data_IF_031170139003
#
_entry.id   IF_031170139003
#
_cell.length_a   1.000
_cell.length_b   1.000
_cell.length_c   1.000
_cell.angle_alpha   90.00
_cell.angle_beta   90.00
_cell.angle_gamma   90.00
#
_symmetry.space_group_name_H-M   'P 1'
#
loop_
_entity.id
_entity.type
_entity.pdbx_description
1 polymer ?
#
# COMPACT_ATOMS: atom_id res chain seq x y z
N UNK A 1 15.75 -62.72 -10.80
CA UNK A 1 15.65 -61.87 -11.95
C UNK A 1 14.70 -61.22 -11.48
N UNK A 2 14.55 -59.79 -10.93
CA UNK A 2 13.64 -58.88 -10.94
C UNK A 2 14.57 -57.72 -11.55
N UNK A 3 13.74 -57.29 -12.22
CA UNK A 3 14.34 -56.11 -13.05
C UNK A 3 14.63 -54.88 -12.09
N UNK A 4 15.80 -54.49 -12.62
CA UNK A 4 16.09 -52.84 -12.20
C UNK A 4 15.35 -51.72 -11.79
N UNK A 5 15.49 -51.41 -10.51
CA UNK A 5 15.10 -50.43 -10.46
C UNK A 5 15.76 -49.32 -10.49
N UNK A 6 15.90 -48.84 -11.69
CA UNK A 6 16.29 -46.73 -11.91
C UNK A 6 15.43 -46.56 -11.51
N UNK A 7 15.69 -44.98 -10.63
CA UNK A 7 14.82 -44.32 -10.65
C UNK A 7 14.62 -43.20 -9.06
N UNK A 8 15.13 -43.78 -7.98
CA UNK A 8 15.53 -43.05 -6.84
C UNK A 8 15.72 -41.64 -6.95
N UNK A 9 16.67 -41.17 -8.03
CA UNK A 9 17.08 -39.55 -8.02
C UNK A 9 16.28 -38.67 -8.41
N UNK A 10 15.03 -39.17 -8.85
CA UNK A 10 13.85 -38.34 -9.24
C UNK A 10 13.11 -37.38 -8.19
N UNK A 11 13.25 -37.33 -7.33
CA UNK A 11 12.50 -36.87 -5.85
C UNK A 11 13.19 -35.76 -5.41
N UNK A 12 14.43 -35.40 -5.36
CA UNK A 12 15.52 -34.78 -4.78
C UNK A 12 15.60 -32.97 -5.31
N UNK A 13 14.93 -32.92 -6.89
CA UNK A 13 15.00 -31.63 -7.08
C UNK A 13 14.79 -30.88 -5.72
N UNK A 14 16.15 -29.47 -5.43
CA UNK A 14 15.28 -28.30 -4.34
C UNK A 14 14.07 -27.55 -5.41
N UNK A 15 13.33 -26.96 -4.57
CA UNK A 15 11.73 -26.95 -4.79
C UNK A 15 12.14 -25.69 -6.02
N UNK A 16 12.64 -24.52 -5.63
CA UNK A 16 13.14 -23.94 -6.99
C UNK A 16 13.56 -24.50 -8.60
N UNK A 17 13.82 -25.49 -8.25
CA UNK A 17 14.19 -25.91 -9.15
C UNK A 17 13.12 -26.85 -10.02
N UNK A 18 12.04 -27.01 -9.49
CA UNK A 18 10.74 -26.95 -9.83
C UNK A 18 9.89 -25.77 -10.47
N UNK A 19 10.05 -24.67 -9.77
CA UNK A 19 9.44 -23.08 -10.13
C UNK A 19 10.33 -23.15 -11.36
N UNK A 20 11.73 -23.17 -11.38
CA UNK A 20 12.32 -22.75 -12.83
C UNK A 20 11.94 -23.77 -14.02
N UNK A 21 11.70 -24.90 -13.68
CA UNK A 21 11.22 -25.92 -15.01
C UNK A 21 10.25 -25.78 -15.52
N UNK A 22 9.57 -25.38 -14.27
CA UNK A 22 7.55 -24.90 -14.62
C UNK A 22 7.13 -23.66 -14.90
N UNK A 23 8.20 -22.51 -15.14
CA UNK A 23 7.93 -21.49 -15.15
C UNK A 23 6.83 -20.77 -14.47
N UNK A 24 6.28 -21.31 -13.42
CA UNK A 24 5.53 -20.74 -12.45
C UNK A 24 5.53 -20.38 -11.21
N UNK A 25 4.77 -20.01 -10.49
CA UNK A 25 5.34 -19.39 -8.92
C UNK A 25 4.67 -20.90 -7.97
N UNK A 26 5.79 -21.49 -7.39
CA UNK A 26 5.34 -22.59 -6.52
C UNK A 26 6.05 -22.11 -4.69
N UNK A 27 4.80 -22.60 -3.77
CA UNK A 27 4.79 -22.16 -2.48
C UNK A 27 4.63 -23.98 -1.84
N UNK A 28 5.37 -24.15 -0.60
CA UNK A 28 4.63 -25.59 0.01
C UNK A 28 4.26 -25.11 1.06
N UNK A 29 2.32 -26.30 1.07
CA UNK A 29 1.76 -26.18 2.29
C UNK A 29 1.98 -27.00 3.16
N UNK A 30 2.07 -26.86 4.49
CA UNK A 30 2.22 -27.58 5.57
C UNK A 30 1.25 -27.35 6.79
N UNK A 31 0.52 -28.19 7.36
CA UNK A 31 0.09 -28.11 8.97
C UNK A 31 0.92 -28.17 9.89
N UNK A 32 2.18 -28.99 9.85
CA UNK A 32 2.94 -28.75 11.13
C UNK A 32 4.53 -28.53 10.60
N UNK A 33 5.42 -28.34 11.02
CA UNK A 33 6.61 -28.11 11.10
C UNK A 33 7.34 -29.03 11.65
N UNK A 34 6.68 -29.87 12.32
CA UNK A 34 7.38 -30.90 13.45
C UNK A 34 7.47 -31.70 12.97
N UNK A 35 6.62 -32.39 11.64
CA UNK A 35 6.94 -33.59 11.09
C UNK A 35 8.33 -34.07 10.23
N UNK A 36 8.98 -32.58 9.86
CA UNK A 36 10.32 -32.52 9.06
C UNK A 36 11.30 -33.09 9.93
N UNK A 37 11.95 -34.23 9.37
CA UNK A 37 13.20 -34.25 9.81
C UNK A 37 14.20 -32.78 9.69
N UNK A 38 15.62 -33.01 10.51
CA UNK A 38 16.46 -31.78 10.58
C UNK A 38 16.88 -31.47 8.98
N UNK A 39 17.29 -32.79 8.56
CA UNK A 39 18.27 -32.34 6.95
C UNK A 39 16.78 -31.81 6.11
N UNK A 40 15.69 -31.86 6.17
CA UNK A 40 14.73 -31.59 5.17
C UNK A 40 14.57 -30.27 6.08
N UNK A 41 14.63 -29.51 6.82
CA UNK A 41 14.01 -28.30 7.17
C UNK A 41 15.18 -27.66 7.05
N UNK A 42 16.89 -28.29 7.34
CA UNK A 42 18.09 -27.44 6.95
C UNK A 42 17.79 -26.96 5.25
N UNK A 43 17.19 -27.82 4.88
CA UNK A 43 17.52 -27.41 3.05
C UNK A 43 16.14 -26.57 2.60
N UNK A 44 14.98 -26.85 3.50
CA UNK A 44 14.10 -25.54 3.30
C UNK A 44 14.06 -23.98 3.86
N UNK A 45 14.94 -24.07 4.39
CA UNK A 45 15.24 -23.08 5.54
C UNK A 45 16.54 -22.16 4.53
N UNK A 46 17.48 -23.32 3.82
CA UNK A 46 18.23 -22.60 2.41
C UNK A 46 17.99 -22.26 1.17
N UNK A 47 16.34 -23.12 0.96
CA UNK A 47 15.77 -22.69 -0.17
C UNK A 47 14.67 -21.34 -0.30
N UNK A 48 14.87 -20.72 -1.30
CA UNK A 48 13.92 -19.34 -1.32
C UNK A 48 12.57 -19.60 -1.72
N UNK A 49 11.69 -21.25 -2.34
CA UNK A 49 10.28 -21.53 -2.26
C UNK A 49 9.78 -21.22 -0.61
N UNK A 50 8.96 -19.78 -0.97
CA UNK A 50 7.72 -19.75 0.47
C UNK A 50 7.04 -20.96 0.95
N UNK A 51 7.43 -21.35 2.32
CA UNK A 51 7.06 -22.15 3.02
C UNK A 51 5.25 -21.54 3.54
N UNK A 52 4.78 -22.03 3.37
CA UNK A 52 3.70 -21.67 3.96
C UNK A 52 2.47 -22.72 5.50
N UNK A 53 2.56 -22.11 6.69
CA UNK A 53 2.33 -22.90 8.06
C UNK A 53 0.64 -22.76 8.01
N UNK A 54 0.06 -23.80 8.25
CA UNK A 54 -1.58 -23.65 8.53
C UNK A 54 -2.71 -23.47 7.64
N UNK A 55 -3.23 -24.16 7.85
CA UNK A 55 -4.29 -24.62 6.60
C UNK A 55 -4.57 -23.32 5.95
N UNK A 56 -5.40 -22.26 6.91
CA UNK A 56 -6.28 -21.15 6.81
C UNK A 56 -5.26 -20.31 5.43
N UNK A 57 -3.56 -19.66 6.37
CA UNK A 57 -2.39 -19.76 5.09
C UNK A 57 -2.75 -20.29 3.56
N UNK A 58 -2.30 -21.90 3.62
CA UNK A 58 -2.48 -22.23 2.44
C UNK A 58 -3.78 -21.98 1.53
N UNK A 59 -4.92 -22.02 2.10
CA UNK A 59 -5.97 -21.36 1.30
C UNK A 59 -5.55 -19.98 0.75
N UNK A 60 -5.25 -18.97 1.66
CA UNK A 60 -4.82 -17.69 1.27
C UNK A 60 -4.13 -17.72 0.09
N UNK A 61 -2.67 -18.65 0.14
CA UNK A 61 -1.92 -18.93 -0.78
C UNK A 61 -2.52 -19.10 -2.06
N UNK A 62 -2.75 -20.30 -1.94
CA UNK A 62 -3.59 -20.72 -3.61
C UNK A 62 -4.69 -19.57 -3.57
N UNK A 63 -5.24 -19.06 -2.89
CA UNK A 63 -6.31 -17.67 -3.17
C UNK A 63 -5.30 -16.94 -4.77
N UNK A 64 -4.29 -16.40 -3.10
CA UNK A 64 -3.61 -15.09 -4.12
C UNK A 64 -2.59 -15.92 -5.64
N UNK A 65 -2.31 -17.52 -5.53
CA UNK A 65 -1.93 -18.09 -7.00
C UNK A 65 -3.00 -17.99 -7.69
N UNK A 66 -3.81 -18.23 -7.57
CA UNK A 66 -5.32 -18.27 -8.40
C UNK A 66 -5.54 -16.74 -8.85
N UNK A 67 -5.21 -15.63 -7.95
CA UNK A 67 -5.28 -14.56 -8.52
C UNK A 67 -4.39 -14.27 -8.98
N UNK A 68 -3.11 -14.03 -8.68
CA UNK A 68 -2.38 -13.82 -9.53
C UNK A 68 -2.12 -15.09 -10.93
N UNK A 69 -2.21 -15.79 -11.13
CA UNK A 69 -2.54 -16.43 -12.18
C UNK A 69 -3.98 -15.74 -13.32
N UNK A 70 -4.91 -15.12 -12.71
CA UNK A 70 -5.65 -14.24 -13.55
C UNK A 70 -5.13 -13.43 -13.83
N UNK A 71 -4.17 -12.83 -12.96
CA UNK A 71 -3.67 -11.55 -13.52
C UNK A 71 -2.43 -11.05 -14.15
N UNK A 72 -2.12 -12.62 -14.40
CA UNK A 72 -0.84 -12.57 -15.07
C UNK A 72 -1.20 -12.07 -16.97
N UNK A 73 -2.03 -12.53 -17.44
CA UNK A 73 -2.62 -12.46 -18.84
C UNK A 73 -2.45 -11.08 -19.57
N UNK A 74 -2.33 -9.74 -18.25
CA UNK A 74 -2.35 -8.41 -18.23
C UNK A 74 -1.10 -7.91 -18.79
N UNK A 75 -0.06 -9.02 -18.02
CA UNK A 75 1.19 -8.18 -18.40
C UNK A 75 1.81 -8.31 -19.18
N UNK A 76 2.70 -7.37 -20.51
CA UNK A 76 3.26 -7.77 -21.42
C UNK A 76 4.98 -8.49 -21.64
N UNK A 77 5.47 -9.43 -22.23
CA UNK A 77 6.27 -9.93 -21.57
C UNK A 77 7.79 -9.15 -21.35
N UNK A 78 7.44 -7.67 -21.87
CA UNK A 78 8.59 -7.14 -21.36
C UNK A 78 8.25 -5.60 -19.97
N UNK A 79 7.22 -6.35 -19.23
CA UNK A 79 6.65 -5.48 -17.86
C UNK A 79 7.53 -5.50 -16.83
N UNK A 80 8.77 -6.26 -17.03
CA UNK A 80 9.98 -5.89 -16.20
C UNK A 80 10.84 -4.88 -16.37
N UNK A 81 11.30 -4.77 -18.06
CA UNK A 81 12.35 -4.19 -18.87
C UNK A 81 12.25 -2.78 -18.62
N UNK A 82 10.74 -2.15 -18.40
CA UNK A 82 10.59 -0.59 -18.07
C UNK A 82 11.51 0.25 -17.87
N UNK A 83 12.52 0.94 -17.94
CA UNK A 83 13.03 1.70 -17.06
C UNK A 83 12.35 2.32 -15.74
N UNK A 84 13.39 2.25 -14.70
CA UNK A 84 12.12 3.10 -13.48
C UNK A 84 12.26 4.52 -13.05
N UNK A 85 11.91 5.25 -12.51
CA UNK A 85 12.01 6.70 -12.19
C UNK A 85 12.70 6.80 -10.95
N UNK A 86 13.56 7.45 -10.98
CA UNK A 86 14.92 7.87 -10.25
C UNK A 86 14.46 8.82 -8.60
N UNK A 87 14.21 7.84 -7.51
CA UNK A 87 13.85 8.75 -5.99
C UNK A 87 15.24 9.15 -5.75
N UNK A 88 15.25 10.28 -5.46
CA UNK A 88 16.15 11.52 -5.09
C UNK A 88 15.65 11.90 -3.25
N UNK A 89 14.25 11.64 -3.04
CA UNK A 89 14.59 11.81 -1.54
C UNK A 89 14.95 10.98 -0.37
N UNK A 90 14.41 11.03 0.86
CA UNK A 90 14.95 10.01 2.40
C UNK A 90 14.44 9.17 1.72
N UNK A 91 15.08 7.95 2.46
CA UNK A 91 14.35 6.32 2.45
C UNK A 91 13.61 6.50 2.75
N UNK A 92 12.79 7.42 3.91
CA UNK A 92 11.46 7.30 5.14
C UNK A 92 11.02 7.98 4.53
N UNK A 93 10.27 8.76 3.61
CA UNK A 93 9.31 9.69 2.91
C UNK A 93 7.74 10.07 3.67
N UNK A 94 7.99 10.93 3.85
CA UNK A 94 6.67 11.47 4.74
C UNK A 94 5.89 12.14 3.60
N UNK A 95 4.46 12.43 4.45
CA UNK A 95 3.72 13.54 3.68
C UNK A 95 4.49 14.44 2.30
N UNK A 96 5.20 15.72 2.81
CA UNK A 96 5.39 16.81 2.65
C UNK A 96 6.40 16.47 1.71
N UNK A 97 7.33 15.27 1.94
CA UNK A 97 8.46 14.97 0.93
C UNK A 97 7.92 14.39 -0.47
N UNK A 98 6.56 13.82 -0.27
CA UNK A 98 5.90 12.88 -1.25
C UNK A 98 4.39 13.86 -2.14
N UNK A 99 4.02 14.91 -1.66
CA UNK A 99 2.98 15.23 -2.07
C UNK A 99 3.05 15.86 -3.38
N UNK A 100 4.05 17.27 -3.92
CA UNK A 100 4.19 17.52 -5.17
C UNK A 100 4.95 16.40 -5.88
N UNK A 101 5.19 15.31 -5.60
CA UNK A 101 5.81 13.98 -6.94
C UNK A 101 4.29 13.14 -6.82
N UNK A 102 3.32 12.71 -5.80
CA UNK A 102 2.51 12.16 -5.93
C UNK A 102 1.19 12.95 -7.26
N UNK A 103 1.09 14.67 -6.85
CA UNK A 103 0.34 15.48 -7.34
C UNK A 103 0.76 15.73 -9.01
N UNK A 104 1.99 15.54 -9.33
CA UNK A 104 2.93 15.51 -10.38
C UNK A 104 2.79 14.03 -11.43
N UNK A 105 2.23 13.12 -10.86
CA UNK A 105 1.86 11.91 -10.88
C UNK A 105 0.42 11.60 -11.38
N UNK A 106 -0.66 12.76 -10.83
CA UNK A 106 -2.28 13.12 -10.76
C UNK A 106 -2.75 12.01 -9.76
N UNK A 107 -2.01 12.18 -8.69
CA UNK A 107 -2.59 10.91 -7.38
C UNK A 107 -3.11 12.47 -6.48
N UNK A 108 -3.97 13.00 -7.02
CA UNK A 108 -4.20 14.54 -6.07
C UNK A 108 -4.28 13.97 -4.59
N UNK A 109 -3.37 15.05 -3.64
CA UNK A 109 -3.38 14.93 -2.36
C UNK A 109 -4.76 16.25 -2.05
N UNK A 110 -4.60 16.31 -0.31
CA UNK A 110 -5.33 17.59 0.36
C UNK A 110 -4.14 18.21 -0.09
N UNK A 111 -5.09 19.78 -0.18
CA UNK A 111 -4.41 20.79 -0.10
C UNK A 111 -3.42 21.30 1.53
N UNK A 112 -1.94 21.81 1.02
CA UNK A 112 -1.53 21.81 2.57
C UNK A 112 -0.38 22.48 2.71
N UNK A 113 0.28 23.12 3.76
CA UNK A 113 1.22 23.82 4.09
C UNK A 113 2.56 23.99 4.71
N UNK A 114 3.17 24.03 4.83
CA UNK A 114 4.03 23.65 5.50
C UNK A 114 4.29 25.14 6.31
N UNK A 115 4.03 25.37 7.91
CA UNK A 115 3.96 25.73 8.91
C UNK A 115 5.41 26.12 9.60
N UNK A 116 6.22 25.18 9.12
CA UNK A 116 7.49 25.15 9.69
C UNK A 116 8.73 26.27 8.75
N UNK A 117 7.80 26.11 7.11
CA UNK A 117 8.85 27.24 6.33
C UNK A 117 7.78 29.13 6.71
N UNK A 118 6.88 28.56 7.31
CA UNK A 118 6.32 29.90 7.37
C UNK A 118 4.81 30.14 6.47
N UNK A 119 4.64 28.86 5.75
CA UNK A 119 3.37 29.14 5.08
C UNK A 119 2.24 29.25 6.01
N UNK A 120 0.83 30.12 5.04
CA UNK A 120 -0.09 30.78 5.60
C UNK A 120 -1.24 29.69 5.09
N UNK A 121 -2.12 29.12 6.05
CA UNK A 121 -3.18 28.25 5.49
C UNK A 121 -4.42 29.49 5.17
N UNK A 122 -5.14 28.98 4.31
CA UNK A 122 -6.44 29.75 4.15
C UNK A 122 -7.74 28.86 3.58
N UNK A 123 -7.18 27.51 3.95
CA UNK A 123 -8.78 26.54 4.56
C UNK A 123 -9.16 26.82 5.42
N UNK A 124 -10.63 27.24 5.80
CA UNK A 124 -11.41 27.31 7.52
C UNK A 124 -11.11 26.38 8.38
N UNK A 125 -10.68 25.28 8.51
CA UNK A 125 -10.61 24.18 8.85
C UNK A 125 -9.44 23.09 8.89
N UNK A 126 -7.92 22.78 9.99
CA UNK A 126 -7.50 22.37 9.75
C UNK A 126 -6.90 20.99 9.99
N UNK A 127 -6.19 19.99 9.82
CA UNK A 127 -5.25 19.14 10.80
C UNK A 127 -4.10 19.52 10.57
N UNK A 128 -3.56 19.95 11.64
CA UNK A 128 -2.17 20.28 12.23
C UNK A 128 -1.64 18.85 12.33
N UNK A 129 -0.27 18.61 11.41
CA UNK A 129 0.33 17.55 11.53
C UNK A 129 1.89 17.36 11.99
N UNK A 130 2.37 16.89 13.22
CA UNK A 130 3.99 16.67 13.25
C UNK A 130 4.49 15.20 11.89
N UNK A 131 4.90 15.78 11.80
CA UNK A 131 5.42 15.17 10.40
C UNK A 131 7.11 14.86 10.83
N UNK A 132 7.61 13.44 10.86
CA UNK A 132 8.74 12.97 10.61
C UNK A 132 9.10 11.60 10.56
N UNK A 133 10.28 11.37 9.91
CA UNK A 133 10.48 9.77 9.53
C UNK A 133 11.09 8.87 10.75
N UNK A 134 10.38 9.72 11.95
CA UNK A 134 11.36 8.75 13.32
C UNK A 134 9.81 9.02 14.21
N UNK A 135 8.82 9.40 13.16
CA UNK A 135 7.24 9.37 14.11
C UNK A 135 6.65 8.91 12.75
N UNK A 136 6.57 6.78 13.02
CA UNK A 136 5.71 6.68 12.67
C UNK A 136 4.06 6.62 13.15
N UNK A 137 3.81 6.41 14.17
CA UNK A 137 3.04 6.70 14.70
C UNK A 137 2.28 7.77 15.60
N UNK A 138 1.99 8.90 14.52
CA UNK A 138 1.66 10.70 14.99
C UNK A 138 0.62 10.81 15.84
N UNK A 139 -0.48 9.83 16.00
CA UNK A 139 -1.43 10.07 16.83
C UNK A 139 -1.71 9.47 18.48
N UNK A 140 -0.66 8.30 18.32
CA UNK A 140 -0.35 7.73 19.77
C UNK A 140 0.63 8.96 20.22
N UNK A 141 1.28 9.98 19.83
CA UNK A 141 2.10 10.94 20.13
C UNK A 141 1.87 12.41 20.55
N UNK A 142 -0.13 11.99 20.30
CA UNK A 142 -0.67 13.26 20.24
C UNK A 142 -0.50 14.41 19.27
N UNK A 143 0.33 13.58 18.34
CA UNK A 143 1.29 14.90 17.22
C UNK A 143 0.34 15.28 16.35
N UNK A 144 -1.55 14.87 16.24
CA UNK A 144 -1.97 15.61 15.10
C UNK A 144 -2.79 16.25 15.84
N UNK A 145 -3.39 17.19 15.26
CA UNK A 145 -4.15 18.59 15.87
C UNK A 145 -5.17 18.68 14.95
N UNK A 146 -6.74 18.35 14.96
CA UNK A 146 -8.20 18.14 14.13
C UNK A 146 -8.71 19.57 14.58
N UNK A 147 -9.38 19.76 13.83
CA UNK A 147 -10.53 21.09 13.92
C UNK A 147 -9.84 22.38 14.40
N UNK A 148 -8.75 22.54 13.49
CA UNK A 148 -7.71 24.05 13.98
C UNK A 148 -8.45 25.36 13.18
N UNK A 149 -8.44 26.09 13.10
CA UNK A 149 -8.77 27.42 12.47
C UNK A 149 -7.85 27.52 12.08
N UNK A 150 -7.82 28.45 10.67
CA UNK A 150 -6.68 28.54 9.97
C UNK A 150 -6.01 30.17 11.45
N UNK A 151 -6.80 30.62 11.91
CA UNK A 151 -6.36 32.06 12.96
C UNK A 151 -5.20 31.23 14.14
N UNK A 152 -5.44 30.30 14.30
CA UNK A 152 -4.74 29.29 15.62
C UNK A 152 -3.49 28.60 14.72
N UNK A 153 -3.41 28.31 13.59
CA UNK A 153 -2.70 27.37 12.94
C UNK A 153 -0.89 27.22 13.59
N UNK A 154 -0.45 29.10 13.78
CA UNK A 154 0.84 29.00 14.18
C UNK A 154 0.55 28.87 15.79
N UNK A 155 -0.27 28.80 16.74
CA UNK A 155 0.19 28.70 18.03
C UNK A 155 -0.21 26.80 18.18
N UNK A 156 -0.87 26.13 17.24
CA UNK A 156 -0.84 25.04 16.78
C UNK A 156 0.83 24.15 16.59
N UNK A 157 1.26 25.19 15.74
CA UNK A 157 2.37 24.68 15.57
C UNK A 157 3.48 24.68 16.62
N UNK A 158 3.61 25.43 16.75
CA UNK A 158 4.18 26.16 18.49
C UNK A 158 4.37 24.80 19.69
N UNK A 159 2.92 24.58 19.50
CA UNK A 159 2.33 23.11 20.50
C UNK A 159 3.01 21.65 20.14
N UNK A 160 3.48 21.46 18.61
CA UNK A 160 3.49 20.12 18.37
C UNK A 160 5.16 20.60 17.92
N UNK A 161 5.93 21.97 17.91
CA UNK A 161 7.27 21.77 18.14
C UNK A 161 7.60 21.60 19.16
N UNK A 162 7.08 21.45 20.53
CA UNK A 162 7.19 21.31 21.95
C UNK A 162 7.43 19.68 22.20
N UNK A 163 6.76 18.68 21.89
CA UNK A 163 6.45 17.87 21.14
C UNK A 163 7.80 16.99 20.74
N UNK A 164 7.90 17.76 19.18
CA UNK A 164 8.86 16.95 18.64
C UNK A 164 10.31 17.46 19.37
N UNK A 165 10.43 18.17 20.44
CA UNK A 165 11.32 18.70 21.14
C UNK A 165 11.85 17.62 22.11
N UNK A 166 10.76 17.13 23.31
CA UNK A 166 10.84 16.42 23.78
C UNK A 166 11.17 14.89 23.37
N UNK A 167 10.26 15.05 22.07
CA UNK A 167 11.05 13.73 21.41
C UNK A 167 12.66 13.30 21.15
N UNK A 168 12.91 14.48 20.92
CA UNK A 168 14.40 14.81 20.20
C UNK A 168 14.34 14.22 19.33
N UNK A 169 13.11 14.95 17.99
CA UNK A 169 13.05 14.46 16.59
C UNK A 169 13.79 15.57 16.21
N UNK A 170 14.62 14.65 14.84
CA UNK A 170 15.65 15.32 13.95
C UNK A 170 14.56 15.48 12.57
N UNK A 171 15.40 16.24 11.73
CA UNK A 171 14.54 16.71 10.19
C UNK A 171 13.09 16.34 10.09
N UNK A 172 12.10 17.17 11.39
CA UNK A 172 10.62 17.29 11.62
C UNK A 172 9.99 18.29 10.81
N UNK A 173 8.79 18.52 10.50
CA UNK A 173 7.86 19.45 10.16
C UNK A 173 7.25 19.36 10.18
N UNK A 174 6.33 20.27 10.67
CA UNK A 174 4.45 20.96 11.28
C UNK A 174 4.27 21.22 10.00
N UNK A 175 3.17 20.73 9.45
CA UNK A 175 2.19 20.81 8.60
C UNK A 175 0.91 21.12 8.45
N UNK A 176 0.08 22.39 7.84
CA UNK A 176 -1.07 21.92 7.69
C UNK A 176 -2.05 21.55 6.81
N UNK A 177 -3.10 20.65 6.89
CA UNK A 177 -3.79 20.59 5.71
C UNK A 177 -4.86 20.14 6.11
N UNK A 178 -6.12 20.94 4.87
CA UNK A 178 -7.18 21.06 5.02
C UNK A 178 -8.32 19.89 5.39
N UNK A 179 -9.06 19.99 6.32
CA UNK A 179 -10.07 19.09 6.50
C UNK A 179 -10.92 18.53 5.40
N UNK A 180 -11.42 17.39 5.19
CA UNK A 180 -12.29 16.98 4.34
C UNK A 180 -13.25 16.29 4.89
N UNK A 181 -14.18 17.36 5.62
CA UNK A 181 -15.37 17.02 5.99
C UNK A 181 -16.49 16.65 5.65
N UNK A 182 -16.57 16.08 3.79
CA UNK A 182 -17.65 15.66 2.57
C UNK A 182 -17.48 14.67 2.57
N UNK A 183 -16.24 13.97 2.81
CA UNK A 183 -16.03 12.66 2.58
C UNK A 183 -16.86 11.30 2.92
N UNK A 184 -17.13 10.48 2.36
CA UNK A 184 -18.18 9.48 2.28
C UNK A 184 -18.02 7.83 2.69
N UNK A 185 -16.76 7.61 1.75
CA UNK A 185 -16.11 6.80 2.73
C UNK A 185 -14.47 7.11 2.32
N UNK A 186 -13.71 6.44 3.52
CA UNK A 186 -12.20 6.33 3.51
C UNK A 186 -11.70 4.76 3.18
N UNK A 187 -10.59 4.99 2.73
CA UNK A 187 -9.93 3.90 1.85
C UNK A 187 -8.62 4.04 2.14
N UNK A 188 -7.84 2.57 2.53
CA UNK A 188 -6.61 2.51 2.88
C UNK A 188 -5.83 2.02 1.72
N UNK A 189 -4.71 2.74 0.80
CA UNK A 189 -3.91 2.55 -0.59
C UNK A 189 -2.61 2.04 0.00
N UNK A 190 -2.69 0.83 0.18
CA UNK A 190 -1.16 0.43 0.35
C UNK A 190 -0.67 -0.57 -0.97
N UNK A 191 1.10 0.02 -1.26
CA UNK A 191 1.87 -0.60 -1.79
C UNK A 191 3.27 -1.74 -1.26
N UNK A 192 3.33 -3.22 -2.21
CA UNK A 192 4.81 -3.68 -1.49
C UNK A 192 5.07 -3.94 -2.60
N UNK A 193 6.52 -3.95 -2.99
CA UNK A 193 7.36 -4.58 -3.90
C UNK A 193 7.96 -5.50 -3.62
N UNK A 194 7.59 -6.58 -3.88
CA UNK A 194 7.82 -8.21 -3.41
C UNK A 194 9.14 -8.62 -4.74
N UNK A 195 9.98 -9.15 -4.10
CA UNK A 195 10.93 -9.75 -4.93
C UNK A 195 10.48 -10.97 -5.11
N UNK A 196 9.26 -11.84 -5.08
CA UNK A 196 8.88 -12.54 -5.77
C UNK A 196 7.83 -12.68 -6.81
N UNK A 197 6.82 -11.54 -6.46
CA UNK A 197 6.00 -11.26 -7.44
C UNK A 197 5.87 -9.85 -8.14
N UNK A 198 6.88 -8.97 -7.53
CA UNK A 198 7.06 -7.62 -8.24
C UNK A 198 5.79 -6.73 -7.39
N UNK A 199 5.51 -5.44 -7.90
CA UNK A 199 4.78 -4.05 -6.81
C UNK A 199 3.38 -4.39 -7.22
N UNK A 200 2.59 -4.60 -5.91
CA UNK A 200 1.60 -5.33 -5.63
C UNK A 200 0.77 -4.03 -4.95
N UNK A 201 -0.28 -3.74 -5.39
CA UNK A 201 -1.40 -2.79 -4.21
C UNK A 201 -2.29 -3.26 -4.07
N UNK A 202 -2.63 -2.99 -2.55
CA UNK A 202 -3.78 -3.27 -1.78
C UNK A 202 -4.63 -1.85 -1.58
N UNK A 203 -5.67 -2.81 -1.99
CA UNK A 203 -7.14 -1.62 -1.44
C UNK A 203 -7.53 -2.33 -0.33
N UNK A 204 -8.09 -1.36 0.75
CA UNK A 204 -8.59 -2.05 1.92
C UNK A 204 -9.91 -0.87 2.44
N UNK A 205 -11.08 -1.18 3.01
CA UNK A 205 -12.06 -0.27 3.42
C UNK A 205 -11.07 0.78 4.89
N UNK A 206 -11.10 1.74 4.79
CA UNK A 206 -10.53 2.62 6.06
C UNK A 206 -11.57 3.00 6.95
N UNK A 207 -11.31 3.84 8.01
CA UNK A 207 -11.86 4.67 9.13
C UNK A 207 -12.38 3.30 10.52
N UNK A 208 -12.83 3.70 11.49
CA UNK A 208 -12.98 2.94 13.16
C UNK A 208 -13.60 1.95 12.36
N UNK A 209 -14.83 1.93 11.66
CA UNK A 209 -14.96 0.79 11.07
C UNK A 209 -14.68 -0.37 10.68
N UNK A 210 -13.72 0.02 9.55
CA UNK A 210 -12.72 -0.83 9.03
C UNK A 210 -12.00 -1.90 9.75
N UNK A 211 -11.89 -1.33 11.42
CA UNK A 211 -10.56 -2.36 11.76
C UNK A 211 -11.71 -3.14 12.31
N UNK A 212 -12.83 -3.50 12.32
CA UNK A 212 -13.72 -4.75 12.38
C UNK A 212 -13.96 -5.63 11.74
N UNK A 213 -13.68 -4.73 10.07
CA UNK A 213 -13.65 -5.34 8.63
C UNK A 213 -12.39 -5.71 7.90
N UNK A 214 -11.47 -6.69 8.32
CA UNK A 214 -10.37 -6.76 7.35
C UNK A 214 -10.67 -7.19 5.81
N UNK A 215 -11.62 -6.56 5.10
CA UNK A 215 -12.43 -6.51 3.57
C UNK A 215 -10.81 -5.49 2.84
N UNK A 216 -9.85 -6.31 2.20
CA UNK A 216 -8.84 -6.28 1.18
C UNK A 216 -8.78 -6.76 -0.13
N UNK A 217 -8.40 -6.13 -1.05
CA UNK A 217 -8.22 -6.96 -2.34
C UNK A 217 -6.85 -5.98 -2.64
N UNK A 218 -6.32 -7.32 -3.75
CA UNK A 218 -4.94 -6.86 -4.16
C UNK A 218 -4.99 -6.88 -5.78
N UNK A 219 -3.71 -6.39 -6.57
CA UNK A 219 -3.53 -6.01 -8.11
C UNK A 219 -2.21 -6.05 -7.88
N UNK A 220 -1.50 -6.98 -8.80
CA UNK A 220 0.15 -6.47 -9.38
C UNK A 220 -0.26 -5.01 -10.19
N UNK A 221 0.85 -4.34 -10.01
CA UNK A 221 1.05 -2.92 -10.83
C UNK A 221 2.41 -2.92 -12.18
N UNK A 222 1.44 -2.50 -13.20
CA UNK A 222 0.36 -0.87 -12.73
C UNK A 222 -0.63 -2.06 -13.72
N UNK A 223 -1.52 -1.48 -13.56
CA UNK A 223 -3.27 -1.57 -13.70
C UNK A 223 -3.59 -0.47 -14.12
N UNK A 224 -4.68 -1.11 -15.37
CA UNK A 224 -5.88 0.14 -15.63
C UNK A 224 -7.24 0.27 -15.10
N UNK A 225 -7.74 1.17 -15.64
CA UNK A 225 -9.28 1.38 -14.44
C UNK A 225 -10.38 0.30 -14.55
N UNK A 226 -10.32 -1.18 -15.24
CA UNK A 226 -11.22 -2.01 -15.24
C UNK A 226 -10.49 -2.65 -14.56
N UNK A 227 -9.20 -2.76 -13.75
CA UNK A 227 -8.73 -3.69 -12.93
C UNK A 227 -8.91 -2.02 -11.65
N UNK A 228 -8.97 -1.21 -11.40
CA UNK A 228 -9.32 -0.75 -10.36
C UNK A 228 -10.76 -0.81 -10.05
N UNK A 229 -11.47 -0.58 -11.19
CA UNK A 229 -13.04 -0.87 -10.86
C UNK A 229 -13.40 -2.80 -10.06
N UNK A 230 -12.77 -3.41 -10.93
CA UNK A 230 -12.93 -5.12 -10.28
C UNK A 230 -12.19 -4.85 -8.68
N UNK A 231 -11.04 -3.80 -8.26
CA UNK A 231 -10.94 -3.94 -6.98
C UNK A 231 -12.26 -3.38 -5.77
N UNK A 232 -12.47 -2.94 -5.91
CA UNK A 232 -13.78 -1.94 -5.81
C UNK A 232 -14.97 -2.50 -5.89
N UNK A 233 -15.38 -3.41 -6.69
CA UNK A 233 -15.94 -4.54 -6.95
C UNK A 233 -16.04 -5.84 -5.99
N UNK A 234 -14.46 -6.52 -6.17
CA UNK A 234 -14.44 -7.29 -4.67
C UNK A 234 -14.52 -6.85 -3.53
N UNK A 235 -14.18 -5.84 -2.84
CA UNK A 235 -14.52 -5.09 -1.95
C UNK A 235 -16.15 -4.73 -1.51
N UNK A 236 -17.04 -5.03 -2.81
CA UNK A 236 -18.15 -4.93 -2.07
C UNK A 236 -19.04 -3.35 -2.16
N UNK A 237 -18.24 -2.25 -2.44
CA UNK A 237 -18.61 -1.05 -2.50
C UNK A 237 -18.90 -0.35 -3.83
N UNK A 238 -18.49 -1.21 -5.08
CA UNK A 238 -19.03 -0.87 -6.69
C UNK A 238 -20.62 -0.09 -6.18
N UNK A 239 -21.65 -0.28 -5.55
CA UNK A 239 -22.80 -0.08 -5.74
C UNK A 239 -23.02 1.45 -5.05
N UNK A 240 -22.25 2.36 -4.52
CA UNK A 240 -22.07 3.11 -3.89
C UNK A 240 -21.61 4.41 -5.04
N UNK A 241 -20.83 3.65 -5.93
CA UNK A 241 -20.33 4.74 -7.40
C UNK A 241 -21.52 5.15 -8.23
N UNK A 242 -22.53 4.14 -7.78
CA UNK A 242 -23.92 4.20 -8.61
C UNK A 242 -25.35 4.79 -7.98
N UNK A 243 -24.88 4.96 -6.49
CA UNK A 243 -26.12 5.76 -5.79
C UNK A 243 -26.67 4.58 -4.98
N UNK A 244 -26.60 4.78 -3.90
CA UNK A 244 -27.10 3.46 -2.84
C UNK A 244 -28.50 4.14 -1.73
N UNK A 245 -29.60 4.11 -1.69
CA UNK A 245 -30.55 4.07 -0.83
C UNK A 245 -30.76 5.61 -0.74
N UNK A 246 -30.41 6.34 -1.47
CA UNK A 246 -31.03 7.61 -1.59
C UNK A 246 -29.19 8.45 -1.59
N UNK A 247 -28.66 8.02 -0.87
CA UNK A 247 -27.52 8.84 -1.68
C UNK A 247 -27.20 9.21 -3.00
N UNK A 248 -26.73 10.44 -3.13
CA UNK A 248 -25.91 10.39 -3.87
C UNK A 248 -24.25 9.42 -4.86
N UNK A 249 -24.25 9.23 -5.87
CA UNK A 249 -23.00 8.57 -6.58
C UNK A 249 -21.97 8.54 -5.82
N UNK A 250 -20.60 8.41 -5.33
CA UNK A 250 -19.25 8.60 -5.51
C UNK A 250 -18.68 8.62 -6.61
N UNK A 251 -17.68 9.43 -6.27
CA UNK A 251 -16.66 9.95 -7.48
C UNK A 251 -15.66 9.37 -8.22
N UNK A 252 -16.15 8.53 -9.58
CA UNK A 252 -14.88 7.60 -10.36
C UNK A 252 -13.62 8.33 -10.35
N UNK A 253 -13.60 9.33 -9.86
CA UNK A 253 -11.62 10.05 -10.05
C UNK A 253 -11.08 8.86 -8.73
N UNK A 254 -12.08 7.95 -7.89
CA UNK A 254 -10.93 7.05 -7.19
C UNK A 254 -9.94 6.51 -8.46
N UNK A 255 -10.70 5.54 -8.94
CA UNK A 255 -10.97 4.77 -10.40
C UNK A 255 -9.45 5.18 -10.96
N UNK A 256 -9.10 6.94 -11.41
CA UNK A 256 -8.09 7.30 -11.78
C UNK A 256 -6.89 7.31 -10.88
N UNK A 257 -7.29 7.65 -9.59
CA UNK A 257 -6.34 7.89 -8.60
C UNK A 257 -5.45 6.96 -8.50
N UNK A 258 -6.42 5.53 -8.41
CA UNK A 258 -5.46 3.88 -8.08
C UNK A 258 -5.08 3.55 -8.97
N UNK A 259 -5.19 3.67 -10.57
CA UNK A 259 -4.56 3.61 -11.57
C UNK A 259 -3.09 4.46 -11.70
N UNK A 260 -3.53 5.45 -11.12
CA UNK A 260 -2.05 6.69 -11.02
C UNK A 260 -0.96 5.95 -9.80
N UNK A 261 -1.88 5.58 -8.70
CA UNK A 261 -0.61 4.69 -7.92
C UNK A 261 -0.30 3.58 -8.57
N UNK A 262 -1.29 3.11 -8.85
CA UNK A 262 0.29 1.69 -9.50
C UNK A 262 0.78 1.98 -10.27
N UNK A 263 0.72 2.84 -11.17
CA UNK A 263 2.23 3.22 -12.33
C UNK A 263 2.85 3.81 -11.40
N UNK A 264 2.50 4.53 -10.79
CA UNK A 264 3.64 5.17 -9.55
C UNK A 264 4.23 4.20 -8.89
N UNK A 265 3.76 3.61 -8.30
CA UNK A 265 4.72 2.45 -7.86
C UNK A 265 5.40 1.62 -8.45
N UNK A 266 4.94 1.23 -9.83
CA UNK A 266 6.01 0.81 -11.06
C UNK A 266 6.69 1.00 -11.19
N UNK A 267 6.75 2.46 -11.43
CA UNK A 267 7.59 3.46 -11.93
C UNK A 267 8.83 3.45 -10.94
N UNK A 268 8.61 3.44 -9.47
CA UNK A 268 9.73 3.75 -8.60
C UNK A 268 10.06 2.25 -7.97
N UNK A 269 9.45 1.33 -8.31
CA UNK A 269 9.91 -0.12 -8.22
C UNK A 269 11.53 -0.72 -7.54
N UNK A 270 12.15 -0.01 -8.39
CA UNK A 270 13.26 0.14 -8.01
C UNK A 270 14.69 -0.01 -6.34
N UNK A 271 13.80 1.35 -6.19
CA UNK A 271 14.43 1.26 -4.73
C UNK A 271 12.80 1.30 -3.66
N UNK A 272 11.47 1.47 -4.44
CA UNK A 272 10.57 1.62 -3.33
C UNK A 272 10.28 0.31 -2.60
N UNK A 273 10.20 0.03 -1.44
CA UNK A 273 9.45 -1.17 -1.01
C UNK A 273 8.25 -0.62 -0.45
N UNK A 274 7.92 -0.08 0.24
CA UNK A 274 6.27 0.06 0.65
C UNK A 274 6.16 1.37 0.36
N UNK A 275 4.54 1.54 0.35
CA UNK A 275 3.69 2.97 0.03
C UNK A 275 2.32 2.92 0.86
N UNK A 276 2.50 3.51 1.61
CA UNK A 276 0.96 4.06 2.27
C UNK A 276 -0.07 4.93 2.32
N UNK A 277 -0.73 4.93 1.99
CA UNK A 277 -1.83 6.07 1.69
C UNK A 277 -2.86 5.91 2.53
N UNK A 278 -3.01 6.73 3.59
CA UNK A 278 -4.54 6.24 4.63
C UNK A 278 -4.65 7.62 5.02
N UNK A 279 -5.54 8.48 4.91
CA UNK A 279 -6.84 7.68 4.62
C UNK A 279 -6.28 8.49 2.77
N UNK A 280 -7.22 7.92 2.26
CA UNK A 280 -7.65 8.11 0.74
C UNK A 280 -9.40 8.23 0.83
N UNK A 281 -9.57 9.90 0.93
CA UNK A 281 -11.14 10.36 0.62
C UNK A 281 -11.29 10.07 -0.55
N UNK A 282 -12.88 9.63 -0.45
CA UNK A 282 -13.89 9.73 -1.70
C UNK A 282 -15.62 10.26 -1.09
N UNK A 283 -15.34 10.98 -2.20
CA UNK A 283 -15.86 12.29 -2.03
C UNK A 283 -17.31 11.87 -2.79
N UNK A 284 -18.44 12.77 -3.14
CA UNK A 284 -19.96 12.62 -4.10
C UNK A 284 -19.32 13.15 -5.28
N UNK A 285 -19.76 12.60 -6.48
CA UNK A 285 -19.88 13.08 -8.01
C UNK A 285 -19.84 14.28 -7.82
N UNK A 286 -18.74 14.63 -8.60
CA UNK A 286 -18.17 16.11 -8.86
C UNK A 286 -17.20 16.67 -7.99
N UNK A 287 -16.63 15.55 -6.55
CA UNK A 287 -15.52 16.34 -6.08
C UNK A 287 -14.32 15.04 -6.15
N UNK A 288 -12.93 15.59 -6.88
CA UNK A 288 -12.72 14.14 -6.90
C UNK A 288 -11.80 13.50 -5.62
N UNK A 289 -11.33 12.38 -5.29
CA UNK A 289 -10.88 11.59 -4.50
C UNK A 289 -9.73 12.27 -4.18
N UNK A 290 -9.12 12.29 -2.96
CA UNK A 290 -8.03 13.02 -2.77
C UNK A 290 -7.53 12.27 -1.23
N UNK A 291 -5.92 11.98 -1.72
CA UNK A 291 -5.12 11.35 -0.32
C UNK A 291 -4.67 12.62 0.70
N UNK A 292 -4.78 12.06 1.99
CA UNK A 292 -4.94 12.59 3.38
C UNK A 292 -3.90 12.72 3.47
N UNK A 293 -2.92 11.23 3.90
CA UNK A 293 -1.62 11.20 4.31
C UNK A 293 -1.01 9.96 3.44
N UNK A 294 0.75 10.26 3.79
CA UNK A 294 1.20 9.36 2.43
C UNK A 294 2.44 8.88 3.23
N UNK A 295 2.95 7.77 3.58
CA UNK A 295 4.08 7.56 3.75
C UNK A 295 5.06 6.47 2.86
N UNK A 296 5.80 6.72 2.17
CA UNK A 296 6.92 5.66 1.47
C UNK A 296 8.25 5.33 2.40
N UNK A 297 8.23 3.76 2.01
CA UNK A 297 9.98 3.96 2.24
C UNK A 297 10.74 2.68 1.34
N UNK A 298 11.50 3.31 1.00
CA UNK A 298 12.84 3.07 -0.25
C UNK A 298 14.19 2.32 0.56
N UNK A 299 14.85 1.83 -0.63
CA UNK A 299 16.16 0.93 -0.30
C UNK A 299 16.87 2.37 -0.31
#
# INVERSE_FOLDING_TARGET
MMGAWEGFERWFAPITAWAYKIGKPVFLGGNEVFCLGDSLRTQFNSDPTPVVHGTARIARALSGMQQYYRLQYRLTDEWFSTPCTPWQGADTATFPDLADELNSAGITTVDWWNLTKGEKPDATELAVKLESPQLLHKSDEQAVLLGVESGAANSSAEQLETIAKKLDLQNYQVIAQQMVGDSKLELLVGALVDSTVGPVLTVGLGGVTAELQKQVTHALCPFDIGVARGLIEELRILPLFEGYRGQPPLDDSLFQLLVNVSQWVYDHRDRLKELDLNPVFVRNSGSPALVGDALAIFN
#
